data_IF_161917037131
#
_entry.id   IF_161917037131
#
_cell.length_a   1.000
_cell.length_b   1.000
_cell.length_c   1.000
_cell.angle_alpha   90.00
_cell.angle_beta   90.00
_cell.angle_gamma   90.00
#
_symmetry.space_group_name_H-M   'P 1'
#
loop_
_entity.id
_entity.type
_entity.pdbx_description
1 polymer ?
#
# COMPACT_ATOMS: atom_id res chain seq x y z
N UNK A 1 -56.24 18.24 -22.34
CA UNK A 1 -55.48 17.34 -21.47
C UNK A 1 -53.83 17.34 -21.60
N UNK A 2 -53.18 18.04 -21.13
CA UNK A 2 -51.65 17.91 -20.98
C UNK A 2 -51.40 17.11 -19.76
N UNK A 3 -50.96 16.02 -20.13
CA UNK A 3 -50.31 15.08 -19.15
C UNK A 3 -48.59 15.12 -18.89
N UNK A 4 -48.53 16.14 -18.20
CA UNK A 4 -47.35 16.18 -16.97
C UNK A 4 -46.92 15.19 -16.84
N UNK A 5 -45.31 14.35 -17.35
CA UNK A 5 -45.14 13.54 -16.41
C UNK A 5 -43.67 13.97 -15.91
N UNK A 6 -44.02 14.07 -14.70
CA UNK A 6 -42.54 13.92 -13.76
C UNK A 6 -41.58 12.92 -13.98
N UNK A 7 -40.97 13.28 -14.18
CA UNK A 7 -39.60 12.93 -14.34
C UNK A 7 -38.57 12.84 -13.40
N UNK A 8 -39.17 11.37 -12.10
CA UNK A 8 -38.31 11.19 -10.98
C UNK A 8 -37.00 10.73 -11.30
N UNK A 9 -36.17 11.46 -11.35
CA UNK A 9 -34.35 11.34 -11.47
C UNK A 9 -34.41 11.11 -9.74
N UNK A 10 -34.11 9.46 -9.60
CA UNK A 10 -33.28 8.86 -8.32
C UNK A 10 -32.05 8.93 -8.58
N UNK A 11 -31.57 9.60 -7.64
CA UNK A 11 -30.17 10.81 -7.41
C UNK A 11 -29.61 9.32 -6.37
N UNK A 12 -29.00 8.26 -7.57
CA UNK A 12 -27.95 7.31 -6.46
C UNK A 12 -26.80 7.70 -5.86
N UNK A 13 -26.67 8.14 -4.65
CA UNK A 13 -26.28 8.24 -3.89
C UNK A 13 -24.70 6.84 -3.80
N UNK A 14 -23.61 7.17 -4.24
CA UNK A 14 -22.99 6.56 -4.00
C UNK A 14 -22.38 6.36 -2.68
N UNK A 15 -22.05 5.30 -2.08
CA UNK A 15 -21.81 5.53 -0.91
C UNK A 15 -20.18 5.98 -0.68
N UNK A 16 -20.07 6.43 -0.43
CA UNK A 16 -18.62 7.63 0.12
C UNK A 16 -17.76 6.42 1.36
N UNK A 17 -16.65 6.11 0.11
CA UNK A 17 -15.82 5.63 0.87
C UNK A 17 -14.74 6.56 2.07
N UNK A 18 -15.13 6.07 3.32
CA UNK A 18 -13.99 6.93 4.83
C UNK A 18 -12.77 7.00 4.12
N UNK A 19 -12.73 8.42 4.77
CA UNK A 19 -10.92 8.62 4.47
C UNK A 19 -10.03 7.73 5.46
N UNK A 20 -8.94 7.24 4.74
CA UNK A 20 -8.02 6.58 5.77
C UNK A 20 -7.64 7.28 6.84
N UNK A 21 -7.22 6.39 8.33
CA UNK A 21 -7.09 6.74 9.15
C UNK A 21 -5.72 6.71 9.53
N UNK A 22 -4.62 7.74 9.50
CA UNK A 22 -3.19 7.48 9.61
C UNK A 22 -2.82 7.23 10.74
N UNK A 23 -3.63 7.40 11.97
CA UNK A 23 -3.25 6.90 13.53
C UNK A 23 -3.71 5.44 13.11
N UNK A 24 -4.86 4.66 12.58
CA UNK A 24 -4.93 3.34 12.54
C UNK A 24 -4.29 2.40 11.99
N UNK A 25 -3.45 3.26 10.49
CA UNK A 25 -2.12 2.98 9.73
C UNK A 25 -1.20 2.44 10.92
N UNK A 26 -0.42 3.54 11.28
CA UNK A 26 0.39 3.29 12.25
C UNK A 26 0.08 2.02 13.27
N UNK A 27 -0.90 2.09 13.86
CA UNK A 27 -1.11 0.74 14.38
C UNK A 27 -1.19 -0.80 13.89
N UNK A 28 -1.52 -0.34 12.39
CA UNK A 28 -1.32 -1.73 11.48
C UNK A 28 0.08 -1.82 11.55
N UNK A 29 0.75 -0.93 11.15
CA UNK A 29 2.44 -1.14 11.08
C UNK A 29 3.32 -1.86 11.91
N UNK A 30 2.64 -2.32 12.85
CA UNK A 30 3.13 -2.64 14.39
C UNK A 30 3.39 -3.99 14.00
N UNK A 31 2.63 -4.77 12.91
CA UNK A 31 2.51 -5.73 12.23
C UNK A 31 3.77 -6.36 11.71
N UNK A 32 4.38 -5.01 10.61
CA UNK A 32 5.40 -4.86 9.57
C UNK A 32 6.68 -5.28 10.26
N UNK A 33 7.10 -4.50 11.93
CA UNK A 33 8.29 -3.68 12.62
C UNK A 33 9.45 -4.50 13.20
N UNK A 34 8.67 -5.92 13.05
CA UNK A 34 9.65 -7.13 12.94
C UNK A 34 10.86 -7.38 11.83
N UNK A 35 10.08 -7.00 10.69
CA UNK A 35 11.09 -6.90 9.53
C UNK A 35 11.25 -5.62 8.78
N UNK A 36 10.59 -4.26 8.97
CA UNK A 36 10.50 -3.53 8.26
C UNK A 36 10.26 -2.37 9.69
N UNK A 37 11.24 -0.99 8.85
CA UNK A 37 11.11 0.23 9.84
C UNK A 37 10.65 1.44 8.69
N UNK A 38 10.72 2.06 9.59
CA UNK A 38 10.13 4.12 8.63
C UNK A 38 10.86 4.53 9.30
N UNK A 39 11.33 5.92 8.76
CA UNK A 39 11.44 7.19 9.72
C UNK A 39 13.17 7.19 9.32
N UNK A 40 13.55 8.64 9.68
CA UNK A 40 14.58 8.77 9.30
C UNK A 40 15.67 7.77 10.10
N UNK A 41 16.80 7.67 8.98
CA UNK A 41 17.64 6.58 9.44
C UNK A 41 17.30 4.99 9.27
N UNK A 42 16.00 4.78 8.97
CA UNK A 42 15.85 3.32 8.84
C UNK A 42 16.77 2.33 8.33
N UNK A 43 16.86 1.67 8.70
CA UNK A 43 17.90 0.40 8.14
C UNK A 43 16.93 -1.21 7.92
N UNK A 44 18.06 -1.29 6.68
CA UNK A 44 17.45 -3.01 6.66
C UNK A 44 17.40 -3.84 7.91
N UNK A 45 16.38 -5.01 7.71
CA UNK A 45 15.82 -5.10 8.97
C UNK A 45 15.97 -6.96 7.99
N UNK A 46 15.10 -8.01 8.16
CA UNK A 46 14.47 -8.98 7.78
C UNK A 46 14.32 -8.33 6.11
N UNK A 47 13.43 -7.23 6.52
CA UNK A 47 13.44 -6.73 4.90
C UNK A 47 13.76 -5.55 4.83
N UNK A 48 13.31 -4.64 3.87
CA UNK A 48 14.16 -3.65 3.59
C UNK A 48 13.26 -2.25 4.41
N UNK A 49 13.99 -1.03 4.70
CA UNK A 49 13.01 0.20 4.75
C UNK A 49 11.88 0.85 4.01
N UNK A 50 11.36 0.73 4.51
CA UNK A 50 9.40 1.16 3.53
C UNK A 50 9.69 2.47 3.68
N UNK A 51 10.94 3.27 3.55
CA UNK A 51 10.50 4.64 3.42
C UNK A 51 10.15 5.42 1.64
N UNK A 52 9.93 6.30 1.47
CA UNK A 52 9.55 6.13 0.28
C UNK A 52 8.58 5.29 -0.51
N UNK A 53 8.23 4.00 -0.11
CA UNK A 53 7.52 2.93 -0.90
C UNK A 53 5.97 3.04 -1.77
N UNK A 54 5.44 3.78 -1.42
CA UNK A 54 4.39 4.45 -1.99
C UNK A 54 4.79 5.16 -3.57
N UNK A 55 4.70 4.77 -4.38
CA UNK A 55 4.79 5.18 -6.07
C UNK A 55 6.80 4.96 -6.07
N UNK A 56 6.93 4.33 -5.08
CA UNK A 56 8.71 3.96 -5.60
C UNK A 56 8.81 2.54 -6.73
N UNK A 57 9.58 2.47 -7.81
CA UNK A 57 9.57 1.35 -8.77
C UNK A 57 10.16 0.47 -7.44
N UNK A 58 9.55 -1.25 -8.10
CA UNK A 58 10.09 -2.34 -7.29
C UNK A 58 11.60 -2.87 -7.19
N UNK A 59 11.86 -3.57 -6.11
CA UNK A 59 12.79 -4.02 -5.70
C UNK A 59 13.85 -2.19 -5.85
N UNK A 60 13.51 -1.27 -5.02
CA UNK A 60 14.55 -0.01 -5.55
C UNK A 60 15.42 0.03 -4.25
N UNK A 61 15.68 -0.40 -3.00
CA UNK A 61 16.07 -0.30 -2.31
C UNK A 61 17.97 -1.02 -1.96
N UNK A 62 18.84 0.02 -2.22
CA UNK A 62 20.35 0.09 -2.37
C UNK A 62 20.50 -1.22 -1.23
N UNK A 63 20.88 -2.61 -1.40
CA UNK A 63 21.60 -3.18 -0.65
C UNK A 63 21.07 -4.01 -0.13
N UNK A 64 19.47 -4.43 -0.21
CA UNK A 64 18.63 -5.43 0.01
C UNK A 64 18.56 -6.62 -1.13
N UNK A 65 18.38 -8.01 -1.20
CA UNK A 65 18.34 -8.61 -2.08
C UNK A 65 17.06 -9.24 -2.26
N UNK A 66 16.75 -8.63 -3.50
CA UNK A 66 14.95 -8.77 -3.31
C UNK A 66 14.68 -10.43 -4.14
N UNK A 67 13.82 -10.93 -4.17
CA UNK A 67 13.02 -12.38 -5.02
C UNK A 67 13.21 -11.80 -6.82
N UNK A 68 13.64 -12.75 -7.06
CA UNK A 68 13.68 -12.59 -8.63
C UNK A 68 12.32 -12.12 -9.09
N UNK A 69 11.06 -12.52 -8.96
CA UNK A 69 10.18 -11.61 -9.74
C UNK A 69 10.41 -10.86 -8.76
N UNK A 70 10.10 -10.06 -7.65
CA UNK A 70 10.30 -8.26 -7.34
C UNK A 70 11.21 -7.55 -8.36
N UNK A 71 12.87 -8.53 -9.08
CA UNK A 71 13.80 -7.49 -9.13
C UNK A 71 13.17 -7.46 -10.42
N UNK A 72 12.43 -8.52 -11.58
CA UNK A 72 11.62 -8.60 -12.78
C UNK A 72 10.61 -7.91 -12.89
N UNK A 73 10.28 -7.35 -11.73
CA UNK A 73 8.80 -6.67 -12.05
C UNK A 73 9.74 -4.89 -11.99
N UNK A 74 10.61 -5.04 -10.71
CA UNK A 74 11.73 -3.30 -10.65
C UNK A 74 12.07 -2.49 -12.18
N UNK A 75 13.04 -3.84 -12.86
CA UNK A 75 13.36 -4.21 -14.09
C UNK A 75 12.06 -3.82 -15.35
N UNK A 76 10.95 -4.02 -15.19
CA UNK A 76 9.86 -4.17 -15.82
C UNK A 76 9.67 -2.54 -15.53
N UNK A 77 9.92 -2.04 -14.97
CA UNK A 77 9.29 -0.78 -14.55
C UNK A 77 8.17 -0.85 -13.85
N UNK A 78 7.67 -1.66 -13.39
CA UNK A 78 6.53 -1.94 -12.06
C UNK A 78 6.87 -0.96 -11.10
N UNK A 79 5.62 0.18 -10.57
CA UNK A 79 5.50 0.98 -9.41
C UNK A 79 5.00 0.06 -8.22
N UNK A 80 5.20 0.63 -6.72
CA UNK A 80 3.92 0.25 -5.97
C UNK A 80 3.28 1.69 -6.03
N UNK A 81 2.46 2.09 -6.40
CA UNK A 81 1.31 2.75 -6.41
C UNK A 81 0.28 1.84 -5.40
N UNK A 82 -0.75 3.18 -5.09
CA UNK A 82 -1.84 2.22 -4.29
C UNK A 82 -2.35 1.07 -4.76
N UNK A 83 -2.89 0.96 -5.43
CA UNK A 83 -3.53 0.02 -6.18
C UNK A 83 -2.76 -1.54 -5.54
N UNK A 84 -1.34 -1.25 -6.32
CA UNK A 84 -0.60 -2.46 -5.89
C UNK A 84 0.09 -2.91 -4.77
N UNK A 85 0.14 -1.82 -4.16
CA UNK A 85 0.60 -2.37 -2.77
C UNK A 85 -0.98 -2.21 -1.98
N UNK A 86 -2.51 -2.03 -2.61
CA UNK A 86 -3.52 -2.93 -1.99
C UNK A 86 -3.22 -4.28 -2.50
N UNK A 87 -3.13 -4.77 -3.09
CA UNK A 87 -3.19 -6.22 -3.77
C UNK A 87 -2.20 -7.09 -2.94
N UNK A 88 -0.74 -6.51 -3.00
CA UNK A 88 0.53 -6.97 -2.24
C UNK A 88 -0.13 -7.28 -1.03
N UNK A 89 -0.50 -6.22 -0.37
CA UNK A 89 -0.86 -5.87 1.56
C UNK A 89 -1.75 -7.24 1.47
N UNK A 90 -2.43 -7.30 0.73
CA UNK A 90 -3.81 -8.23 0.79
C UNK A 90 -3.58 -9.75 0.79
N UNK A 91 -2.56 -10.09 0.10
CA UNK A 91 -1.74 -11.71 -0.70
C UNK A 91 -0.21 -11.21 -1.15
N UNK A 92 0.47 -10.98 -0.58
CA UNK A 92 1.78 -11.00 -1.09
C UNK A 92 2.34 -11.99 -2.14
N UNK A 93 1.94 -13.18 -1.75
CA UNK A 93 2.12 -14.29 -2.54
C UNK A 93 1.20 -14.67 -4.14
N UNK A 94 0.21 -13.72 -3.92
CA UNK A 94 -0.41 -13.76 -5.01
C UNK A 94 0.18 -12.46 -6.12
N UNK A 95 0.64 -11.35 -5.52
CA UNK A 95 1.14 -10.65 -5.88
C UNK A 95 3.31 -11.04 -6.79
N UNK A 96 3.37 -11.63 -6.15
CA UNK A 96 4.53 -12.21 -5.76
C UNK A 96 5.04 -13.13 -5.69
N UNK A 97 4.72 -14.17 -6.28
CA UNK A 97 4.63 -15.82 -5.79
C UNK A 97 6.13 -16.56 -5.15
N UNK A 98 7.45 -15.70 -5.58
CA UNK A 98 8.90 -16.62 -5.39
C UNK A 98 9.01 -15.35 -4.09
N UNK A 99 8.32 -14.52 -3.68
CA UNK A 99 8.31 -13.38 -2.14
C UNK A 99 8.77 -14.14 -1.30
N UNK A 100 9.80 -13.66 -0.55
CA UNK A 100 10.39 -14.17 0.80
C UNK A 100 9.40 -13.22 2.14
N UNK A 101 9.19 -12.34 2.13
CA UNK A 101 8.28 -12.11 2.98
C UNK A 101 7.27 -13.01 3.24
N UNK A 102 7.49 -13.48 4.81
CA UNK A 102 6.42 -14.51 5.56
C UNK A 102 5.70 -13.57 6.59
N UNK A 103 4.47 -12.95 5.37
CA UNK A 103 3.29 -12.48 5.68
C UNK A 103 2.09 -12.89 5.08
N UNK A 104 0.87 -13.31 5.72
CA UNK A 104 -0.20 -13.81 5.30
C UNK A 104 -1.13 -12.75 4.56
N UNK A 105 -1.33 -11.35 4.70
CA UNK A 105 -1.65 -10.39 4.01
C UNK A 105 -2.54 -9.45 5.10
N UNK A 106 -3.42 -8.65 4.74
CA UNK A 106 -4.41 -7.73 5.50
C UNK A 106 -5.67 -8.19 5.24
N UNK A 107 -6.45 -8.86 5.48
CA UNK A 107 -7.79 -8.98 4.65
C UNK A 107 -8.87 -7.72 4.63
N UNK A 108 -8.64 -6.97 6.07
CA UNK A 108 -10.03 -5.86 5.87
C UNK A 108 -9.24 -4.50 4.65
N UNK A 109 -10.16 -4.68 3.74
CA UNK A 109 -9.61 -3.21 2.94
C UNK A 109 -9.32 -2.30 3.26
N UNK A 110 -10.01 -1.14 4.43
CA UNK A 110 -10.24 -0.65 5.01
C UNK A 110 -8.91 -0.49 6.33
N UNK A 111 -8.59 -1.47 6.69
CA UNK A 111 -6.81 -1.49 7.34
C UNK A 111 -5.89 -1.50 6.25
N UNK A 112 -5.69 -1.67 5.14
CA UNK A 112 -4.91 -1.96 4.05
C UNK A 112 -5.11 -0.19 3.47
N UNK A 113 -5.61 0.55 3.18
CA UNK A 113 -6.09 1.67 3.24
C UNK A 113 -5.19 2.78 4.21
N UNK A 114 -5.58 2.27 5.45
CA UNK A 114 -5.26 3.17 6.77
C UNK A 114 -3.69 3.13 6.74
N UNK A 115 -2.97 2.09 6.12
CA UNK A 115 -1.82 1.23 6.41
C UNK A 115 -0.73 1.87 5.31
N UNK A 116 -1.56 2.18 4.44
CA UNK A 116 -0.96 2.82 2.62
C UNK A 116 -1.02 3.90 2.73
N UNK A 117 -2.12 4.75 3.86
CA UNK A 117 -1.56 6.38 4.38
C UNK A 117 -0.74 6.85 4.92
N UNK A 118 -0.87 6.11 6.01
CA UNK A 118 0.92 5.96 6.82
C UNK A 118 1.85 5.93 6.78
N UNK A 119 2.22 5.28 5.44
CA UNK A 119 3.24 4.81 4.35
C UNK A 119 3.65 6.33 3.38
N UNK A 120 2.12 6.53 3.46
CA UNK A 120 2.57 7.63 2.26
C UNK A 120 3.11 8.81 2.92
N UNK A 121 3.36 9.12 4.13
CA UNK A 121 3.32 10.03 4.68
C UNK A 121 5.56 10.12 4.43
N UNK A 122 5.74 9.10 4.58
CA UNK A 122 7.52 9.16 4.47
C UNK A 122 8.16 9.43 3.10
N UNK A 123 8.95 10.30 2.88
CA UNK A 123 9.86 10.53 1.88
C UNK A 123 10.77 8.98 1.68
N UNK A 124 11.66 9.66 0.65
CA UNK A 124 12.71 8.37 0.55
C UNK A 124 13.90 8.39 1.65
N UNK A 125 14.17 9.69 2.39
CA UNK A 125 14.87 10.23 3.58
C UNK A 125 13.95 9.67 4.72
N UNK A 126 13.15 8.95 4.59
CA UNK A 126 12.06 9.04 6.33
C UNK A 126 11.47 10.54 6.82
N UNK A 127 11.62 11.38 5.97
CA UNK A 127 10.93 12.18 6.30
C UNK A 127 9.16 12.30 5.96
N UNK A 128 8.49 12.96 6.86
CA UNK A 128 7.01 13.06 7.16
C UNK A 128 6.90 13.93 6.20
N UNK A 129 5.71 13.85 5.34
CA UNK A 129 5.50 15.08 4.23
C UNK A 129 4.05 15.72 5.25
#
# INVERSE_FOLDING_TARGET
MRRSIVLLLLLLASPALADPDIAKGEKSFMKCMACHAVGPGAKTKVGPPLNGIVGAKWAQFPGYTYSDDLKAGGEAGKVWDEATLDAYLANPKAVAPAGRMAFFGIKPAAERADLIAYLKQFNAAGEKQ
#
